data_IF_992199337591
#
_entry.id   IF_992199337591
#
_cell.length_a   1.000
_cell.length_b   1.000
_cell.length_c   1.000
_cell.angle_alpha   90.00
_cell.angle_beta   90.00
_cell.angle_gamma   90.00
#
_symmetry.space_group_name_H-M   'P 1'
#
loop_
_entity.id
_entity.type
_entity.pdbx_description
1 polymer ?
#
# COMPACT_ATOMS: atom_id res chain seq x y z
N UNK A 1 21.64 -5.20 11.67
CA UNK A 1 20.16 -6.22 11.29
C UNK A 1 19.48 -5.50 10.24
N UNK A 2 19.70 -5.42 9.00
CA UNK A 2 18.81 -4.74 7.56
C UNK A 2 17.00 -5.36 7.98
N UNK A 3 16.68 -4.30 8.28
CA UNK A 3 15.12 -4.10 8.52
C UNK A 3 14.49 -4.34 7.43
N UNK A 4 12.90 -4.98 6.90
CA UNK A 4 12.53 -5.69 5.59
C UNK A 4 12.34 -4.33 5.24
N UNK A 5 12.89 -3.68 4.37
CA UNK A 5 12.00 -2.32 3.63
C UNK A 5 11.20 -2.52 3.14
N UNK A 6 9.86 -1.97 2.87
CA UNK A 6 8.34 -1.91 2.29
C UNK A 6 7.85 -0.74 1.87
N UNK A 7 7.71 -0.99 0.53
CA UNK A 7 7.03 0.34 -0.12
C UNK A 7 5.58 0.19 0.57
N UNK A 8 4.90 1.69 1.01
CA UNK A 8 3.73 2.04 2.00
C UNK A 8 3.19 2.76 1.29
N UNK A 9 1.88 2.82 1.00
CA UNK A 9 0.92 3.98 0.23
C UNK A 9 0.25 4.49 1.23
N UNK A 10 -0.31 5.71 1.92
CA UNK A 10 -1.30 5.79 2.56
C UNK A 10 -2.56 6.56 1.73
N UNK A 11 -3.61 5.75 1.06
CA UNK A 11 -4.94 6.21 0.98
C UNK A 11 -5.48 7.11 1.45
N UNK A 12 -6.09 8.50 0.52
CA UNK A 12 -7.13 9.24 1.00
C UNK A 12 -6.99 9.66 2.54
N UNK A 13 -5.71 9.90 2.91
CA UNK A 13 -5.17 10.24 4.45
C UNK A 13 -6.05 12.22 4.32
N UNK A 14 -6.39 11.94 5.92
CA UNK A 14 -7.20 13.20 5.79
C UNK A 14 -6.03 14.05 6.81
N UNK A 15 -5.75 15.13 6.12
CA UNK A 15 -4.42 15.68 7.09
C UNK A 15 -3.49 15.57 6.23
N UNK A 16 -2.61 15.30 7.43
CA UNK A 16 -0.89 15.02 7.12
C UNK A 16 -0.93 13.51 6.67
N UNK A 17 -0.13 13.38 5.78
CA UNK A 17 0.28 11.31 5.64
C UNK A 17 0.84 11.07 6.44
N UNK A 18 0.56 9.92 6.82
CA UNK A 18 1.36 9.22 7.97
C UNK A 18 2.45 8.60 7.46
N UNK A 19 3.32 8.67 6.02
CA UNK A 19 4.40 8.50 5.78
C UNK A 19 4.77 9.57 4.55
N UNK A 20 6.00 10.07 4.24
CA UNK A 20 6.07 10.97 4.19
C UNK A 20 5.72 11.33 2.09
N UNK A 21 5.02 12.01 1.86
CA UNK A 21 4.55 12.29 0.29
C UNK A 21 3.15 11.53 0.28
N UNK A 22 2.95 10.63 1.39
CA UNK A 22 1.53 9.91 1.07
C UNK A 22 2.51 8.51 0.59
N UNK A 23 3.43 8.15 0.19
CA UNK A 23 4.13 7.20 -0.78
C UNK A 23 5.63 7.23 0.11
N UNK A 24 6.26 6.31 0.26
CA UNK A 24 7.30 6.30 1.22
C UNK A 24 7.65 4.46 1.64
N UNK A 25 9.38 4.36 1.36
CA UNK A 25 9.65 3.12 1.66
C UNK A 25 9.98 3.22 2.87
N UNK A 26 9.35 2.19 4.00
CA UNK A 26 10.02 2.67 5.40
C UNK A 26 10.41 1.36 5.76
N UNK A 27 10.99 1.24 6.90
CA UNK A 27 11.46 -0.49 7.42
C UNK A 27 9.98 -0.69 8.20
N UNK A 28 10.19 -2.04 8.42
CA UNK A 28 8.79 -2.88 9.22
C UNK A 28 8.57 -2.09 10.49
N UNK A 29 9.33 -1.87 11.43
CA UNK A 29 9.19 -1.49 12.66
C UNK A 29 8.59 0.07 12.43
N UNK A 30 9.04 0.93 11.72
CA UNK A 30 8.44 2.34 11.46
C UNK A 30 7.07 2.28 11.32
N UNK A 31 5.98 0.81 10.40
CA UNK A 31 4.85 0.54 9.89
C UNK A 31 4.38 -0.01 11.32
N UNK A 32 5.07 -0.84 11.88
CA UNK A 32 4.47 -1.35 13.12
C UNK A 32 4.25 -0.08 14.05
N UNK A 33 5.20 0.72 14.37
CA UNK A 33 4.93 2.03 15.15
C UNK A 33 4.15 2.78 14.68
N UNK A 34 3.67 3.22 13.67
CA UNK A 34 2.31 4.03 13.05
C UNK A 34 1.34 2.90 13.27
N UNK A 35 1.34 2.41 12.98
CA UNK A 35 -0.22 1.90 13.63
C UNK A 35 -0.58 1.35 15.02
N UNK A 36 0.51 1.21 15.32
CA UNK A 36 0.01 1.45 16.92
C UNK A 36 -0.72 2.54 17.55
N UNK A 37 0.02 3.63 16.56
CA UNK A 37 -0.61 5.43 17.06
C UNK A 37 -1.57 5.12 16.59
N UNK A 38 -2.24 4.90 15.69
CA UNK A 38 -3.37 5.11 14.88
C UNK A 38 -4.40 3.94 14.63
N UNK A 39 -4.70 3.84 16.01
CA UNK A 39 -5.67 2.05 15.76
C UNK A 39 -6.93 2.65 15.14
N UNK A 40 -7.08 3.86 13.92
CA UNK A 40 -8.46 3.91 12.87
C UNK A 40 -8.04 3.54 11.75
N UNK A 41 -6.74 3.12 11.07
CA UNK A 41 -6.26 2.54 10.20
C UNK A 41 -6.03 1.05 10.19
N UNK A 42 -5.92 0.91 9.11
CA UNK A 42 -5.76 -0.39 8.82
C UNK A 42 -4.92 -1.03 7.71
N UNK A 43 -4.23 -2.24 7.19
CA UNK A 43 -3.29 -1.95 6.52
C UNK A 43 -3.27 -3.09 5.69
N UNK A 44 -3.64 -2.83 4.36
CA UNK A 44 -3.74 -3.74 3.19
C UNK A 44 -2.52 -4.38 2.53
N UNK A 45 -2.43 -4.91 1.18
CA UNK A 45 -1.44 -5.09 0.63
C UNK A 45 -1.59 -5.63 -1.02
N UNK A 46 -1.20 -5.23 -2.17
CA UNK A 46 -1.59 -5.27 -3.40
C UNK A 46 -0.21 -5.29 -4.41
N UNK A 47 0.18 -6.56 -4.98
CA UNK A 47 1.16 -6.69 -5.02
C UNK A 47 1.40 -6.14 -6.52
N UNK A 48 3.15 -5.73 -7.12
CA UNK A 48 3.22 -5.03 -7.86
C UNK A 48 4.03 -5.37 -9.09
N UNK A 49 4.03 -5.93 -10.48
CA UNK A 49 4.61 -6.14 -11.23
C UNK A 49 5.98 -5.58 -11.19
N UNK A 50 7.00 -6.38 -12.03
CA UNK A 50 8.62 -6.03 -12.02
C UNK A 50 8.87 -4.86 -13.10
N UNK A 51 9.20 -3.78 -12.94
CA UNK A 51 9.16 -2.89 -13.97
C UNK A 51 8.26 -2.05 -14.20
N UNK A 52 6.61 -2.02 -13.43
CA UNK A 52 5.81 -1.24 -13.83
C UNK A 52 5.83 0.42 -12.84
N UNK A 53 5.63 1.49 -13.95
CA UNK A 53 6.08 2.66 -13.18
C UNK A 53 4.92 3.30 -12.58
N UNK A 54 4.01 2.48 -12.95
CA UNK A 54 2.30 2.68 -12.10
C UNK A 54 1.76 1.71 -11.70
N UNK A 55 1.21 2.19 -10.17
CA UNK A 55 0.20 0.66 -10.05
C UNK A 55 -1.52 1.50 -9.74
N UNK A 56 -2.09 0.85 -10.33
CA UNK A 56 -3.94 1.00 -9.70
C UNK A 56 -4.08 0.39 -9.16
N UNK A 57 -4.83 1.62 -7.71
CA UNK A 57 -5.89 0.84 -6.24
C UNK A 57 -6.81 0.98 -6.66
N UNK A 58 -7.60 -0.06 -6.34
CA UNK A 58 -8.70 -0.53 -6.70
C UNK A 58 -9.55 -0.32 -5.41
N UNK A 59 -10.59 -0.47 -5.25
CA UNK A 59 -11.88 -0.50 -4.15
C UNK A 59 -11.30 -1.72 -3.45
N UNK A 60 -11.01 -2.61 -3.91
CA UNK A 60 -10.90 -4.21 -3.28
C UNK A 60 -9.45 -3.83 -2.80
N UNK A 61 -8.44 -3.59 -3.50
CA UNK A 61 -7.24 -3.28 -2.78
C UNK A 61 -7.12 -2.66 -1.57
N UNK A 62 -8.55 -2.27 -0.83
CA UNK A 62 -7.99 -1.34 0.37
C UNK A 62 -8.94 -2.37 1.49
N UNK A 63 -9.50 -3.35 1.38
CA UNK A 63 -9.73 -4.27 1.96
C UNK A 63 -9.15 -5.37 2.58
N UNK A 64 -9.13 -5.54 3.79
CA UNK A 64 -8.72 -6.77 4.44
C UNK A 64 -9.16 -8.36 3.81
N UNK A 65 -8.62 -9.18 4.36
CA UNK A 65 -8.83 -10.80 3.65
C UNK A 65 -10.08 -10.94 4.02
N UNK A 66 -10.61 -10.78 5.19
CA UNK A 66 -11.73 -10.77 6.04
C UNK A 66 -13.00 -10.19 4.99
N UNK A 67 -12.47 -8.42 5.03
CA UNK A 67 -13.60 -7.61 4.47
C UNK A 67 -13.53 -7.96 3.43
N UNK A 68 -12.39 -8.72 2.20
CA UNK A 68 -12.85 -9.27 0.90
C UNK A 68 -13.69 -10.18 0.68
N UNK A 69 -14.13 -11.45 1.47
CA UNK A 69 -14.96 -12.16 1.43
C UNK A 69 -16.67 -11.85 1.50
N UNK A 70 -16.76 -10.44 2.52
CA UNK A 70 -18.26 -10.49 2.15
C UNK A 70 -18.52 -9.12 1.26
N UNK A 71 -17.54 -8.86 0.53
CA UNK A 71 -17.49 -7.61 -0.51
C UNK A 71 -17.43 -8.24 -1.91
N UNK A 72 -16.82 -9.08 -1.79
CA UNK A 72 -17.20 -9.70 -3.24
C UNK A 72 -17.66 -10.36 -4.24
N UNK A 73 -18.98 -9.80 -3.99
CA UNK A 73 -19.93 -9.92 -4.74
C UNK A 73 -20.45 -8.87 -5.42
N UNK A 74 -20.12 -7.54 -5.00
CA UNK A 74 -20.37 -6.07 -5.27
C UNK A 74 -20.45 -5.74 -6.94
N UNK A 75 -20.96 -5.17 -7.96
CA UNK A 75 -20.44 -5.15 -9.28
C UNK A 75 -19.21 -3.59 -9.19
N UNK A 76 -19.33 -3.24 -8.04
CA UNK A 76 -18.50 -1.82 -8.32
C UNK A 76 -17.12 -2.34 -7.42
N UNK A 77 -16.97 -3.60 -7.24
CA UNK A 77 -15.56 -4.03 -6.20
C UNK A 77 -14.57 -3.69 -6.84
N UNK A 78 -14.43 -3.80 -8.43
CA UNK A 78 -13.24 -3.52 -9.34
C UNK A 78 -13.11 -1.96 -9.65
N UNK A 79 -13.86 -0.62 -8.91
CA UNK A 79 -13.72 0.07 -9.53
C UNK A 79 -11.88 1.24 -9.47
N UNK A 80 -11.44 1.34 -9.95
CA UNK A 80 -10.34 2.00 -9.90
C UNK A 80 -10.48 3.23 -9.06
N UNK A 81 -9.08 3.55 -7.82
CA UNK A 81 -9.76 4.72 -7.13
C UNK A 81 -8.57 5.69 -7.09
N UNK A 82 -6.95 5.57 -7.39
CA UNK A 82 -6.09 6.05 -7.71
C UNK A 82 -5.22 5.03 -8.26
N UNK A 83 -4.82 5.87 -9.74
CA UNK A 83 -3.35 5.55 -10.54
C UNK A 83 -1.77 6.27 -9.32
N UNK A 84 -1.44 5.02 -9.05
CA UNK A 84 0.08 5.62 -7.65
C UNK A 84 1.58 5.99 -8.77
N UNK A 85 2.02 6.38 -9.23
CA UNK A 85 3.21 6.67 -9.74
C UNK A 85 4.34 6.09 -8.80
N UNK A 86 5.54 5.31 -9.15
CA UNK A 86 6.57 4.66 -8.54
C UNK A 86 7.55 5.36 -8.40
N UNK A 87 8.76 5.21 -7.12
CA UNK A 87 9.51 6.30 -7.34
C UNK A 87 10.18 5.18 -8.07
N UNK A 88 11.52 5.88 -9.07
CA UNK A 88 12.48 5.34 -9.83
C UNK A 88 13.13 4.28 -9.61
N UNK A 89 13.72 3.90 -7.09
CA UNK A 89 14.41 3.72 -6.85
C UNK A 89 13.94 2.32 -6.73
N UNK A 90 12.68 2.27 -6.32
CA UNK A 90 11.76 1.21 -6.32
C UNK A 90 11.66 0.21 -7.54
N UNK A 91 11.46 1.23 -8.69
CA UNK A 91 11.20 0.25 -10.30
C UNK A 91 12.48 -0.33 -10.26
N UNK A 92 13.78 0.06 -10.38
CA UNK A 92 14.94 -0.39 -10.20
C UNK A 92 15.26 -1.51 -9.24
N UNK A 93 14.84 -1.12 -7.94
CA UNK A 93 15.49 -2.61 -7.05
C UNK A 93 14.13 -3.35 -7.69
N UNK A 94 13.08 -3.53 -8.14
CA UNK A 94 12.23 -4.66 -8.59
C UNK A 94 12.68 -5.30 -9.80
N UNK A 95 13.20 -4.56 -10.60
CA UNK A 95 13.89 -5.64 -11.59
C UNK A 95 15.51 -6.10 -11.42
N UNK A 96 16.14 -5.31 -10.80
CA UNK A 96 17.70 -5.91 -10.38
C UNK A 96 17.57 -6.81 -9.24
N UNK A 97 16.94 -6.89 -8.06
CA UNK A 97 17.12 -7.36 -7.16
C UNK A 97 15.83 -8.36 -6.52
N UNK A 98 14.09 -8.06 -7.38
CA UNK A 98 13.22 -8.36 -7.07
C UNK A 98 12.54 -8.20 -5.95
N UNK A 99 13.15 -6.75 -5.08
CA UNK A 99 12.40 -5.81 -3.84
C UNK A 99 10.84 -5.41 -4.36
N UNK A 100 10.54 -5.17 -3.39
CA UNK A 100 9.36 -4.10 -3.53
C UNK A 100 8.50 -4.72 -4.76
N UNK A 101 8.25 -6.03 -4.04
CA UNK A 101 7.22 -6.97 -5.01
C UNK A 101 5.84 -6.96 -4.25
N UNK A 102 5.27 -5.75 -4.09
CA UNK A 102 4.23 -5.88 -2.77
C UNK A 102 4.03 -3.62 -2.39
N UNK A 103 3.08 -3.37 -2.33
CA UNK A 103 2.88 -2.20 -1.99
C UNK A 103 1.62 -2.42 -0.47
N UNK A 104 2.21 -2.04 0.55
CA UNK A 104 1.39 -1.62 1.92
C UNK A 104 0.20 -0.72 1.08
N UNK A 105 -0.77 -1.16 1.30
CA UNK A 105 -1.91 0.31 1.54
C UNK A 105 -2.24 0.31 2.98
N UNK A 106 -2.03 1.41 3.20
CA UNK A 106 -2.60 2.18 4.91
C UNK A 106 -3.90 2.70 4.25
N UNK A 107 -5.08 2.78 4.62
CA UNK A 107 -6.36 2.94 4.54
C UNK A 107 -6.98 3.32 6.17
N UNK A 108 -8.11 4.55 6.05
CA UNK A 108 -8.82 4.22 6.81
C UNK A 108 -9.53 2.83 7.33
N UNK A 109 -10.39 2.38 8.79
CA UNK A 109 -11.13 1.18 8.37
C UNK A 109 -12.19 1.63 8.09
N UNK A 110 -12.79 0.50 7.70
CA UNK A 110 -13.95 0.76 7.24
C UNK A 110 -15.46 0.30 8.10
#
# INVERSE_FOLDING_TARGET
MTGSKVLVYHYRHEGSPLVKGGLAVVDQRELDGILEKHPEIQMSSKSIARGVMTVDVHQRDLLTNEQSEGIGSYPNRDVNLAGVKLPVTVVLSSVLSGNHKKMIILSKKL
#
